data_IF_244549445113
#
_entry.id   IF_244549445113
#
_cell.length_a   1.000
_cell.length_b   1.000
_cell.length_c   1.000
_cell.angle_alpha   90.00
_cell.angle_beta   90.00
_cell.angle_gamma   90.00
#
_symmetry.space_group_name_H-M   'P 1'
#
loop_
_entity.id
_entity.type
_entity.pdbx_description
1 polymer ?
#
# COMPACT_ATOMS: atom_id res chain seq x y z
N UNK A 1 -5.17 9.95 6.88
CA UNK A 1 -6.04 9.78 5.54
C UNK A 1 -5.07 8.60 5.22
N UNK A 2 -6.63 7.80 4.68
CA UNK A 2 -5.64 6.28 4.04
C UNK A 2 -4.55 6.81 2.81
N UNK A 3 -3.84 6.21 3.00
CA UNK A 3 -2.80 6.11 2.08
C UNK A 3 -3.24 5.26 0.43
N UNK A 4 -4.50 4.92 0.45
CA UNK A 4 -4.51 4.11 -0.77
C UNK A 4 -5.88 4.60 -1.36
N UNK A 5 -6.02 6.05 -0.77
CA UNK A 5 -7.32 7.02 -1.30
C UNK A 5 -6.02 8.25 -2.30
N UNK A 6 -4.63 8.52 -2.03
CA UNK A 6 -3.99 9.09 -2.86
C UNK A 6 -4.24 8.87 -3.96
N UNK A 7 -4.12 10.01 -5.02
CA UNK A 7 -3.93 10.53 -6.15
C UNK A 7 -2.92 9.34 -7.08
N UNK A 8 -2.67 8.56 -7.92
CA UNK A 8 -2.11 7.52 -8.14
C UNK A 8 -0.77 8.67 -9.10
N UNK A 9 -1.08 9.18 -9.62
CA UNK A 9 -0.72 10.14 -10.61
C UNK A 9 0.53 11.29 -9.93
N UNK A 10 0.01 11.67 -8.83
CA UNK A 10 1.18 12.22 -7.89
C UNK A 10 2.21 11.46 -7.45
N UNK A 11 1.86 10.07 -7.05
CA UNK A 11 2.71 9.06 -6.36
C UNK A 11 3.36 8.53 -7.66
N UNK A 12 3.29 8.72 -8.44
CA UNK A 12 3.61 7.98 -9.84
C UNK A 12 4.89 9.16 -9.80
N UNK A 13 4.10 10.90 -10.02
CA UNK A 13 5.27 11.86 -10.17
C UNK A 13 6.66 11.59 -8.82
N UNK A 14 6.21 11.72 -7.30
CA UNK A 14 6.85 11.58 -6.72
C UNK A 14 7.75 10.25 -6.55
N UNK A 15 7.57 9.33 -7.35
CA UNK A 15 8.40 7.96 -8.00
C UNK A 15 9.80 8.49 -8.66
N UNK A 16 8.83 9.29 -9.78
CA UNK A 16 9.56 9.72 -11.12
C UNK A 16 10.96 10.98 -10.26
N UNK A 17 10.52 12.11 -9.46
CA UNK A 17 11.82 12.82 -9.04
C UNK A 17 11.88 12.41 -7.72
N UNK A 18 12.39 10.79 -7.60
CA UNK A 18 13.32 10.57 -6.65
C UNK A 18 12.90 10.30 -5.07
N UNK A 19 11.30 11.13 -4.92
CA UNK A 19 11.50 11.10 -3.58
C UNK A 19 10.89 9.62 -2.93
N UNK A 20 10.52 9.23 -3.33
CA UNK A 20 10.61 7.69 -2.77
C UNK A 20 10.40 6.48 -3.78
N UNK A 21 10.91 5.73 -3.93
CA UNK A 21 11.32 4.22 -4.62
C UNK A 21 9.82 3.73 -5.39
N UNK A 22 9.84 3.13 -6.26
CA UNK A 22 8.43 2.17 -6.63
C UNK A 22 8.18 1.16 -5.72
N UNK A 23 8.64 0.13 -4.89
CA UNK A 23 9.13 -0.67 -4.32
C UNK A 23 7.71 0.40 -3.21
N UNK A 24 8.52 1.54 -2.82
CA UNK A 24 7.61 1.92 -1.65
C UNK A 24 6.72 2.19 -2.06
N UNK A 25 5.95 2.98 -3.42
CA UNK A 25 4.72 3.31 -3.81
C UNK A 25 3.59 2.34 -3.96
N UNK A 26 4.15 1.49 -3.92
CA UNK A 26 3.53 -0.25 -3.96
C UNK A 26 2.93 -0.95 -2.87
N UNK A 27 3.66 -0.89 -1.87
CA UNK A 27 3.62 -1.43 -0.87
C UNK A 27 2.45 -0.28 0.34
N UNK A 28 2.86 0.77 -0.17
CA UNK A 28 1.97 1.79 1.35
C UNK A 28 1.00 2.91 0.33
N UNK A 29 1.24 3.12 -1.03
CA UNK A 29 -0.29 3.74 -1.43
C UNK A 29 -0.44 2.79 -2.31
N UNK A 30 -0.27 1.50 -2.52
CA UNK A 30 -1.15 0.65 -3.56
C UNK A 30 -0.44 1.16 -5.18
N UNK A 31 -0.08 1.79 -5.74
CA UNK A 31 0.24 2.34 -6.71
C UNK A 31 1.47 1.14 -7.73
N UNK A 32 0.65 0.50 -8.33
CA UNK A 32 2.06 -0.18 -9.33
C UNK A 32 2.15 0.65 -10.38
N UNK A 33 3.32 0.87 -11.14
CA UNK A 33 4.23 1.48 -12.15
C UNK A 33 4.44 0.81 -13.00
N UNK A 34 4.22 0.95 -14.38
CA UNK A 34 5.01 0.37 -16.12
C UNK A 34 6.67 0.80 -15.42
N UNK A 35 7.24 -0.49 -15.74
CA UNK A 35 8.85 0.09 -15.61
C UNK A 35 9.51 0.81 -17.34
N UNK A 36 8.47 0.28 -18.32
CA UNK A 36 8.91 0.76 -19.36
C UNK A 36 8.50 2.01 -19.89
N UNK A 37 7.06 2.10 -19.10
CA UNK A 37 6.77 3.96 -19.88
C UNK A 37 6.83 4.76 -18.56
N UNK A 38 6.97 4.31 -17.44
CA UNK A 38 7.40 5.32 -16.32
C UNK A 38 5.52 5.70 -16.05
N UNK A 39 4.63 5.26 -16.21
CA UNK A 39 3.04 5.70 -16.07
C UNK A 39 2.83 4.79 -14.93
N UNK A 40 1.82 5.11 -14.45
CA UNK A 40 0.70 4.48 -13.24
C UNK A 40 -0.05 3.33 -14.31
N UNK A 41 0.19 1.92 -13.67
CA UNK A 41 -0.51 0.77 -14.15
C UNK A 41 -1.83 0.66 -13.37
N UNK A 42 -3.51 1.28 -13.46
CA UNK A 42 -4.04 1.46 -13.31
C UNK A 42 -4.70 0.19 -12.89
N UNK A 43 -4.68 -0.63 -13.61
CA UNK A 43 -5.58 -2.27 -13.65
C UNK A 43 -4.56 -3.14 -12.52
N UNK A 44 -3.21 -2.94 -12.55
CA UNK A 44 -2.53 -3.69 -11.41
C UNK A 44 -2.70 -3.11 -10.21
N UNK A 45 -2.29 -1.18 -10.11
CA UNK A 45 -2.98 -0.40 -8.93
C UNK A 45 -4.42 -0.75 -8.16
N UNK A 46 -5.70 -0.79 -9.15
CA UNK A 46 -6.85 -1.28 -8.68
C UNK A 46 -6.51 -2.62 -7.82
N UNK A 47 -6.18 -3.39 -8.56
CA UNK A 47 -6.48 -4.92 -8.11
C UNK A 47 -5.60 -4.73 -6.92
N UNK A 48 -4.05 -4.25 -6.83
CA UNK A 48 -3.41 -4.34 -5.61
C UNK A 48 -4.11 -3.37 -4.23
N UNK A 49 -4.70 -2.22 -4.63
CA UNK A 49 -5.59 -1.95 -3.98
C UNK A 49 -6.70 -2.45 -3.23
N UNK A 50 -7.52 -3.00 -4.07
CA UNK A 50 -8.72 -4.08 -3.46
C UNK A 50 -8.55 -5.04 -2.38
N UNK A 51 -7.09 -5.83 -2.98
CA UNK A 51 -6.46 -6.27 -1.88
C UNK A 51 -5.81 -6.26 -1.17
N UNK A 52 -5.25 -5.19 -1.07
CA UNK A 52 -4.64 -4.50 0.86
C UNK A 52 -5.74 -3.66 1.11
N UNK A 53 -7.03 -3.29 0.43
CA UNK A 53 -8.22 -2.96 1.39
C UNK A 53 -8.61 -4.22 1.98
N UNK A 54 -8.91 -5.23 1.75
CA UNK A 54 -9.65 -6.94 2.26
C UNK A 54 -8.66 -7.51 3.28
N UNK A 55 -7.19 -7.37 2.68
CA UNK A 55 -6.38 -7.62 3.60
C UNK A 55 -6.07 -6.53 5.15
N UNK A 56 -6.31 -5.32 5.25
CA UNK A 56 -6.63 -4.25 6.59
C UNK A 56 -8.55 -4.82 6.90
N UNK A 57 -9.12 -5.08 6.40
CA UNK A 57 -10.45 -5.78 6.55
C UNK A 57 -10.20 -6.99 7.40
N UNK A 58 -9.82 -7.66 7.26
CA UNK A 58 -9.35 -9.29 7.64
C UNK A 58 -8.63 -8.73 8.67
N UNK A 59 -7.61 -7.95 8.97
CA UNK A 59 -6.92 -7.60 10.28
C UNK A 59 -7.30 -7.17 11.13
N UNK A 60 -8.64 -6.26 10.84
CA UNK A 60 -9.48 -5.59 11.98
C UNK A 60 -10.46 -6.74 12.38
N UNK A 61 -10.69 -7.65 11.97
CA UNK A 61 -11.87 -8.74 11.97
C UNK A 61 -10.63 -9.79 13.03
N UNK A 62 -9.77 -9.58 13.13
CA UNK A 62 -8.96 -10.79 13.41
C UNK A 62 -8.03 -10.08 15.30
N UNK A 63 -8.35 -9.05 15.06
CA UNK A 63 -8.12 -8.50 16.38
C UNK A 63 -8.00 -8.86 17.70
N UNK A 64 -8.92 -9.46 18.18
CA UNK A 64 -9.23 -9.76 19.84
C UNK A 64 -8.47 -10.67 20.20
N UNK A 65 -7.79 -10.34 20.96
CA UNK A 65 -6.33 -11.09 21.65
C UNK A 65 -5.11 -10.83 21.54
N UNK A 66 -4.74 -10.28 21.49
CA UNK A 66 -3.08 -10.17 21.17
C UNK A 66 -2.93 -10.51 23.03
N UNK A 67 -2.71 -11.57 23.08
CA UNK A 67 -2.07 -12.15 24.62
C UNK A 67 -1.33 -11.25 25.12
N UNK A 68 -1.43 -10.33 25.88
CA UNK A 68 -0.11 -10.03 26.70
C UNK A 68 0.80 -10.93 27.43
N UNK A 69 1.81 -10.69 26.89
CA UNK A 69 3.10 -11.88 27.11
C UNK A 69 3.61 -11.13 28.61
N UNK A 70 3.04 -12.12 29.72
CA UNK A 70 3.06 -12.34 30.75
C UNK A 70 4.80 -12.29 30.79
N UNK A 71 5.70 -11.95 31.75
CA UNK A 71 7.26 -11.80 31.70
C UNK A 71 7.49 -11.32 32.96
N UNK A 72 6.34 -12.02 33.91
CA UNK A 72 7.36 -12.06 35.27
C UNK A 72 7.89 -13.38 35.35
N UNK A 73 9.66 -13.02 35.48
CA UNK A 73 10.31 -14.47 35.76
C UNK A 73 11.57 -13.85 36.65
#
# INVERSE_FOLDING_TARGET
GDPLERDPDLVCADVRNEKITADYARREYGVVLDEQTWTVDQRATEALRSTLRKEREQQSQGKATVPLLSADA
#
